data_IF_890374447710
#
_entry.id   IF_890374447710
#
_cell.length_a   1.000
_cell.length_b   1.000
_cell.length_c   1.000
_cell.angle_alpha   90.00
_cell.angle_beta   90.00
_cell.angle_gamma   90.00
#
_symmetry.space_group_name_H-M   'P 1'
#
loop_
_entity.id
_entity.type
_entity.pdbx_description
1 polymer ?
#
# COMPACT_ATOMS: atom_id res chain seq x y z
N UNK A 1 -10.43 32.89 8.55
CA UNK A 1 -10.65 31.38 8.48
C UNK A 1 -9.60 30.68 8.72
N UNK A 2 -9.86 30.00 9.94
CA UNK A 2 -8.93 28.51 10.11
C UNK A 2 -8.75 27.60 8.62
N UNK A 3 -7.38 28.04 8.48
CA UNK A 3 -6.97 26.26 7.13
C UNK A 3 -7.08 25.21 8.11
N UNK A 4 -8.54 24.54 7.66
CA UNK A 4 -8.02 22.93 7.81
C UNK A 4 -7.32 22.10 6.98
N UNK A 5 -6.07 22.16 7.63
CA UNK A 5 -5.44 21.01 7.50
C UNK A 5 -5.62 19.95 7.58
N UNK A 6 -5.94 19.53 6.40
CA UNK A 6 -6.75 17.72 5.53
C UNK A 6 -5.82 16.84 6.73
N UNK A 7 -6.54 16.21 7.63
CA UNK A 7 -5.83 15.38 8.14
C UNK A 7 -5.18 14.46 7.41
N UNK A 8 -4.39 14.33 6.94
CA UNK A 8 -3.71 13.36 6.00
C UNK A 8 -3.71 11.85 7.16
N UNK A 9 -4.87 10.88 7.08
CA UNK A 9 -5.23 10.23 7.28
C UNK A 9 -3.75 9.59 7.27
N UNK A 10 -3.21 8.13 7.92
CA UNK A 10 -1.74 7.40 7.47
C UNK A 10 -1.65 7.18 6.47
N UNK A 11 -1.65 7.35 4.94
CA UNK A 11 -2.05 6.79 4.31
C UNK A 11 -0.92 5.40 3.55
N UNK A 12 0.67 5.38 4.25
CA UNK A 12 1.30 4.73 4.35
C UNK A 12 1.28 3.47 5.20
N UNK A 13 1.17 2.44 4.58
CA UNK A 13 1.27 1.01 4.94
C UNK A 13 3.04 0.52 5.15
N UNK A 14 3.40 -0.26 6.46
CA UNK A 14 4.86 -1.08 5.97
C UNK A 14 4.11 -2.20 5.19
N UNK A 15 4.94 -3.29 5.23
CA UNK A 15 5.00 -4.68 4.95
C UNK A 15 3.83 -5.30 5.84
N UNK A 16 4.19 -5.10 7.29
CA UNK A 16 3.34 -6.02 7.96
C UNK A 16 1.69 -5.78 7.55
N UNK A 17 1.68 -4.01 7.69
CA UNK A 17 0.23 -3.83 7.71
C UNK A 17 -0.53 -4.11 6.12
N UNK A 18 0.44 -3.86 5.25
CA UNK A 18 0.00 -4.39 3.98
C UNK A 18 -0.13 -5.63 3.54
N UNK A 19 0.67 -6.56 3.57
CA UNK A 19 0.04 -8.49 3.99
C UNK A 19 -1.14 -8.03 4.91
N UNK A 20 -0.89 -7.68 6.17
CA UNK A 20 -2.97 -8.00 6.95
C UNK A 20 -4.02 -7.27 5.88
N UNK A 21 -3.86 -6.09 5.31
CA UNK A 21 -4.71 -5.52 4.65
C UNK A 21 -5.10 -6.60 3.42
N UNK A 22 -4.23 -7.10 2.42
CA UNK A 22 -4.70 -7.58 1.26
C UNK A 22 -4.97 -9.60 1.88
N UNK A 23 -4.78 -9.50 2.86
CA UNK A 23 -5.28 -11.41 3.45
C UNK A 23 -3.92 -12.03 3.29
N UNK A 24 -2.81 -11.71 2.69
CA UNK A 24 -1.48 -12.31 2.16
C UNK A 24 -0.52 -12.83 3.54
N UNK A 25 1.05 -13.44 3.30
CA UNK A 25 2.16 -13.16 4.19
C UNK A 25 2.76 -12.14 3.46
N UNK A 26 3.64 -11.82 4.78
CA UNK A 26 4.92 -10.38 4.61
C UNK A 26 5.73 -10.93 3.52
N UNK A 27 6.01 -12.16 3.12
CA UNK A 27 6.87 -12.86 2.35
C UNK A 27 6.07 -12.76 0.64
N UNK A 28 5.37 -12.76 0.71
CA UNK A 28 4.26 -12.57 -0.41
C UNK A 28 4.19 -11.24 -0.91
N UNK A 29 3.75 -9.93 0.51
CA UNK A 29 3.57 -8.60 -0.10
C UNK A 29 4.98 -8.45 -0.86
N UNK A 30 6.47 -8.56 0.61
CA UNK A 30 7.49 -8.26 -0.47
C UNK A 30 8.04 -9.03 -2.23
N UNK A 31 7.31 -10.13 -1.98
CA UNK A 31 7.58 -10.61 -3.56
C UNK A 31 6.81 -9.44 -4.65
N UNK A 32 5.37 -9.31 -4.53
CA UNK A 32 4.42 -8.68 -5.18
C UNK A 32 5.54 -7.52 -5.04
N UNK A 33 5.70 -6.76 -3.97
CA UNK A 33 6.73 -4.81 -4.22
C UNK A 33 7.98 -5.25 -4.81
N UNK A 34 8.44 -6.42 -4.56
CA UNK A 34 10.36 -6.89 -5.56
C UNK A 34 9.69 -6.68 -7.40
N UNK A 35 8.75 -7.63 -7.50
CA UNK A 35 8.16 -7.90 -9.01
C UNK A 35 7.61 -6.12 -9.83
N UNK A 36 7.16 -5.55 -8.86
CA UNK A 36 6.75 -4.26 -9.45
C UNK A 36 5.31 -4.25 -9.54
N UNK A 37 4.46 -5.39 -8.79
CA UNK A 37 2.94 -5.82 -8.81
C UNK A 37 2.19 -4.52 -8.09
N UNK A 38 2.98 -4.45 -7.47
CA UNK A 38 2.81 -3.59 -5.80
C UNK A 38 2.91 -2.23 -5.41
N UNK A 39 2.41 -0.96 -6.35
CA UNK A 39 2.88 0.45 -6.29
C UNK A 39 4.02 0.67 -4.15
N UNK A 40 4.95 0.93 -4.40
CA UNK A 40 5.37 1.45 -3.23
C UNK A 40 6.47 2.66 -3.06
N UNK A 41 6.26 3.43 -2.10
CA UNK A 41 7.21 4.52 -2.13
C UNK A 41 8.07 4.58 -0.93
N UNK A 42 9.71 4.68 -1.29
CA UNK A 42 10.85 4.45 -0.23
C UNK A 42 10.73 6.12 0.15
N UNK A 43 10.65 5.94 1.63
CA UNK A 43 11.15 7.14 2.39
C UNK A 43 12.16 6.65 3.39
N UNK A 44 13.46 7.19 2.65
CA UNK A 44 14.62 6.84 3.84
C UNK A 44 14.98 5.33 3.21
N UNK A 45 15.02 4.38 4.15
CA UNK A 45 15.57 3.00 4.42
C UNK A 45 14.18 2.54 4.36
N UNK A 46 13.00 2.85 4.63
CA UNK A 46 11.51 2.41 4.56
C UNK A 46 10.55 2.01 3.22
N UNK A 47 10.30 0.74 3.15
CA UNK A 47 9.16 0.84 2.04
C UNK A 47 7.86 0.95 2.68
N UNK A 48 6.99 1.53 2.12
CA UNK A 48 6.08 1.85 2.12
C UNK A 48 4.69 1.82 1.10
N UNK A 49 3.81 1.19 1.27
CA UNK A 49 2.38 1.31 0.51
C UNK A 49 1.35 2.06 0.62
N UNK A 50 0.99 2.97 0.03
CA UNK A 50 -0.01 3.87 -0.06
C UNK A 50 -1.37 2.77 -0.07
N UNK A 51 -2.21 3.29 0.72
CA UNK A 51 -3.51 2.66 0.60
C UNK A 51 -4.29 2.83 -0.48
N UNK A 52 -4.08 3.84 -1.31
CA UNK A 52 -5.27 4.26 -2.61
C UNK A 52 -4.60 3.30 -3.58
N UNK A 53 -3.39 3.50 -3.42
CA UNK A 53 -2.42 2.09 -4.60
C UNK A 53 -2.84 0.37 -4.39
N UNK A 54 -2.84 0.27 -2.89
CA UNK A 54 -3.25 -0.62 -2.63
C UNK A 54 -4.89 -1.30 -2.81
N UNK A 55 -5.79 -0.52 -2.48
CA UNK A 55 -7.23 -0.64 -3.00
C UNK A 55 -7.20 -0.68 -4.75
N UNK A 56 -6.49 0.37 -5.83
CA UNK A 56 -6.93 0.14 -6.66
C UNK A 56 -5.84 -1.29 -6.81
N UNK A 57 -4.94 -2.19 -7.08
CA UNK A 57 -4.29 -3.55 -6.81
C UNK A 57 -5.49 -4.30 -6.67
N UNK A 58 -6.06 -4.29 -5.52
CA UNK A 58 -7.28 -5.02 -5.34
C UNK A 58 -8.17 -5.02 -6.80
N UNK A 59 -8.90 -3.88 -6.69
CA UNK A 59 -9.77 -3.67 -7.48
C UNK A 59 -9.17 -4.36 -9.02
N UNK A 60 -7.53 -4.03 -9.34
CA UNK A 60 -7.53 -4.65 -10.74
C UNK A 60 -6.93 -6.12 -10.93
N UNK A 61 -7.01 -6.82 -9.78
CA UNK A 61 -6.94 -8.17 -9.71
C UNK A 61 -8.93 -8.70 -9.64
N UNK A 62 -9.41 -8.17 -9.09
CA UNK A 62 -11.42 -8.25 -9.25
C UNK A 62 -11.53 -8.80 -10.66
N UNK A 63 -10.90 -7.36 -11.59
CA UNK A 63 -11.42 -7.24 -12.84
C UNK A 63 -10.39 -8.33 -14.06
N UNK A 64 -9.54 -8.39 -13.33
CA UNK A 64 -8.45 -10.02 -14.14
C UNK A 64 -9.53 -11.18 -13.99
N UNK A 65 -10.12 -11.42 -13.40
CA UNK A 65 -10.82 -12.59 -12.37
C UNK A 65 -12.12 -12.52 -13.38
#
# INVERSE_FOLDING_TARGET
>A
MPRAIPTVQRRLLGYPEVATYLGISVRAAKELAHEGKLLKVLIGHRVLFDVVDVDHFIEQIKRAS
#
